data_IF_663549348507
#
_entry.id   IF_663549348507
#
_cell.length_a   1.000
_cell.length_b   1.000
_cell.length_c   1.000
_cell.angle_alpha   90.00
_cell.angle_beta   90.00
_cell.angle_gamma   90.00
#
_symmetry.space_group_name_H-M   'P 1'
#
loop_
_entity.id
_entity.type
_entity.pdbx_description
1 polymer ?
2 polymer ?
3 water ?
#
loop_
_entity_poly.entity_id
_entity_poly.type
_entity_poly.pdbx_seq_one_letter_code
_entity_poly.pdbx_strand_id
2 'polyribonucleotide' 'GCAGAUCUGAGCCUGGGAGCUCUCUGC' ?
#
# COMPACT_ATOMS: atom_id res chain seq x y z
N UNK A 26 9.52 -6.02 -13.59
CA UNK A 26 8.65 -7.18 -13.68
C UNK A 26 7.90 -7.39 -12.37
N UNK A 27 6.58 -7.36 -12.44
CA UNK A 27 5.72 -7.66 -11.30
C UNK A 27 4.63 -8.61 -11.77
N UNK A 28 4.09 -9.36 -10.81
CA UNK A 28 2.90 -10.14 -11.06
C UNK A 28 2.09 -10.16 -9.78
N UNK A 29 0.80 -10.48 -9.87
CA UNK A 29 -0.05 -10.42 -8.68
C UNK A 29 0.55 -11.19 -7.51
N UNK A 30 0.57 -10.55 -6.35
CA UNK A 30 0.94 -11.20 -5.11
C UNK A 30 0.23 -10.48 -3.98
N UNK A 31 0.52 -10.89 -2.74
CA UNK A 31 -0.18 -10.36 -1.57
C UNK A 31 0.10 -8.89 -1.31
N UNK A 32 1.16 -8.33 -1.86
CA UNK A 32 1.64 -7.03 -1.45
C UNK A 32 1.49 -6.01 -2.56
N UNK A 33 0.96 -4.85 -2.22
CA UNK A 33 0.97 -3.71 -3.13
C UNK A 33 1.95 -2.67 -2.62
N UNK A 34 2.58 -2.01 -3.57
CA UNK A 34 3.55 -0.95 -3.35
C UNK A 34 2.92 0.35 -3.81
N UNK A 35 2.90 1.34 -2.94
CA UNK A 35 2.24 2.61 -3.20
C UNK A 35 3.27 3.70 -3.10
N UNK A 36 3.31 4.59 -4.09
CA UNK A 36 4.13 5.78 -3.93
C UNK A 36 3.32 6.98 -4.41
N UNK A 37 3.99 8.14 -4.50
CA UNK A 37 3.32 9.43 -4.61
C UNK A 37 2.41 9.69 -3.42
N UNK A 38 2.78 9.19 -2.25
CA UNK A 38 2.06 9.51 -1.02
C UNK A 38 2.50 10.86 -0.50
N UNK A 39 1.58 11.51 0.19
CA UNK A 39 1.85 12.81 0.80
C UNK A 39 2.86 12.65 1.92
N UNK A 40 4.08 13.14 1.72
CA UNK A 40 5.17 12.91 2.66
C UNK A 40 5.12 13.83 3.87
N UNK A 41 4.18 14.78 3.93
CA UNK A 41 4.01 15.60 5.11
C UNK A 41 3.18 14.92 6.20
N UNK A 42 2.58 13.77 5.90
CA UNK A 42 1.72 13.10 6.86
C UNK A 42 2.56 12.28 7.82
N UNK A 43 2.28 12.40 9.11
CA UNK A 43 2.98 11.59 10.10
C UNK A 43 2.81 10.11 9.79
N UNK A 44 3.87 9.34 10.01
CA UNK A 44 3.86 7.95 9.60
C UNK A 44 2.77 7.16 10.31
N UNK A 45 2.55 7.43 11.60
CA UNK A 45 1.51 6.70 12.32
C UNK A 45 0.13 6.98 11.72
N UNK A 46 -0.16 8.24 11.40
CA UNK A 46 -1.44 8.57 10.79
C UNK A 46 -1.55 7.97 9.40
N UNK A 47 -0.46 8.00 8.64
CA UNK A 47 -0.48 7.43 7.31
C UNK A 47 -0.87 5.96 7.35
N UNK A 48 -0.26 5.20 8.27
CA UNK A 48 -0.59 3.80 8.42
C UNK A 48 -2.06 3.62 8.78
N UNK A 49 -2.54 4.39 9.76
CA UNK A 49 -3.95 4.27 10.13
C UNK A 49 -4.86 4.55 8.94
N UNK A 50 -4.53 5.58 8.16
CA UNK A 50 -5.37 5.97 7.05
C UNK A 50 -5.32 4.96 5.92
N UNK A 51 -4.13 4.44 5.62
CA UNK A 51 -4.05 3.36 4.64
C UNK A 51 -4.85 2.15 5.10
N UNK A 52 -4.74 1.79 6.38
CA UNK A 52 -5.47 0.63 6.87
C UNK A 52 -6.97 0.83 6.72
N UNK A 53 -7.46 2.03 7.07
CA UNK A 53 -8.90 2.26 7.02
C UNK A 53 -9.43 2.17 5.60
N UNK A 54 -8.67 2.68 4.63
CA UNK A 54 -9.17 2.72 3.27
C UNK A 54 -8.99 1.38 2.57
N UNK A 55 -7.86 0.72 2.80
CA UNK A 55 -7.61 -0.53 2.10
C UNK A 55 -8.19 -1.75 2.80
N UNK A 56 -8.57 -1.67 4.07
CA UNK A 56 -9.17 -2.83 4.71
C UNK A 56 -10.49 -3.22 4.08
N UNK A 57 -11.12 -2.32 3.33
CA UNK A 57 -12.36 -2.64 2.65
C UNK A 57 -12.17 -3.81 1.68
N UNK A 58 -10.98 -3.96 1.11
CA UNK A 58 -10.77 -4.99 0.10
C UNK A 58 -10.49 -6.36 0.70
N UNK A 59 -10.17 -6.42 1.97
CA UNK A 59 -9.82 -7.69 2.61
C UNK A 59 -8.91 -7.46 3.79
N UNK A 60 -8.66 -8.54 4.52
CA UNK A 60 -7.82 -8.47 5.70
C UNK A 60 -6.39 -8.11 5.35
N UNK A 61 -5.82 -7.20 6.12
CA UNK A 61 -4.46 -6.70 5.93
C UNK A 61 -3.56 -7.34 6.97
N UNK A 62 -2.44 -7.92 6.52
CA UNK A 62 -1.48 -8.50 7.43
C UNK A 62 -0.54 -7.46 8.02
N UNK A 63 -0.15 -6.46 7.24
CA UNK A 63 0.73 -5.41 7.77
C UNK A 63 0.78 -4.26 6.79
N UNK A 64 1.20 -3.10 7.29
CA UNK A 64 1.45 -1.93 6.47
C UNK A 64 2.82 -1.42 6.83
N UNK A 65 3.71 -1.35 5.84
CA UNK A 65 5.08 -0.92 6.04
C UNK A 65 5.30 0.44 5.39
N UNK A 66 5.96 1.34 6.11
CA UNK A 66 6.35 2.63 5.60
C UNK A 66 7.85 2.77 5.84
N UNK A 67 8.68 2.26 4.93
CA UNK A 67 10.11 2.16 5.23
C UNK A 67 10.76 3.52 5.41
N UNK A 68 11.64 3.58 6.40
CA UNK A 68 12.42 4.78 6.65
C UNK A 68 13.49 4.92 5.58
N UNK A 69 13.58 6.11 4.98
CA UNK A 69 14.61 6.42 4.01
C UNK A 69 15.29 7.72 4.40
N UNK A 70 16.42 8.01 3.76
CA UNK A 70 17.21 9.17 4.15
C UNK A 70 16.39 10.44 4.13
N UNK A 71 15.47 10.55 3.17
CA UNK A 71 14.58 11.69 3.02
C UNK A 71 13.18 11.15 2.85
N UNK A 72 12.15 11.94 3.12
CA UNK A 72 10.78 11.45 2.94
C UNK A 72 10.45 11.31 1.47
N UNK A 73 9.94 10.14 1.08
CA UNK A 73 9.74 9.83 -0.32
C UNK A 73 8.35 9.29 -0.64
N UNK A 74 7.44 9.24 0.33
CA UNK A 74 6.05 8.93 0.06
C UNK A 74 5.82 7.54 -0.50
N UNK A 75 6.41 6.54 0.16
CA UNK A 75 6.31 5.15 -0.25
C UNK A 75 5.76 4.29 0.89
N UNK A 76 4.99 3.26 0.54
CA UNK A 76 4.48 2.32 1.53
C UNK A 76 4.12 0.99 0.87
N UNK A 77 4.06 -0.05 1.69
CA UNK A 77 3.60 -1.37 1.28
C UNK A 77 2.41 -1.77 2.12
N UNK A 78 1.40 -2.33 1.46
CA UNK A 78 0.26 -2.94 2.13
C UNK A 78 0.26 -4.43 1.80
N UNK A 79 0.31 -5.25 2.84
CA UNK A 79 0.34 -6.69 2.70
C UNK A 79 -1.04 -7.22 3.05
N UNK A 80 -1.71 -7.79 2.07
CA UNK A 80 -3.03 -8.40 2.27
C UNK A 80 -2.88 -9.88 2.58
N UNK A 81 -3.87 -10.41 3.32
CA UNK A 81 -3.90 -11.85 3.56
C UNK A 81 -4.21 -12.65 2.29
N UNK A 82 -5.01 -12.09 1.38
CA UNK A 82 -5.34 -12.77 0.13
C UNK A 82 -4.96 -11.92 -1.08
N UNK A 83 -4.45 -12.59 -2.11
CA UNK A 83 -4.01 -11.89 -3.31
C UNK A 83 -5.17 -11.16 -3.98
N UNK A 84 -6.36 -11.78 -4.02
CA UNK A 84 -7.52 -11.13 -4.63
C UNK A 84 -7.75 -9.74 -4.05
N UNK A 85 -7.52 -9.58 -2.74
CA UNK A 85 -7.68 -8.28 -2.11
C UNK A 85 -6.69 -7.29 -2.70
N UNK A 86 -5.42 -7.71 -2.82
CA UNK A 86 -4.43 -6.85 -3.46
C UNK A 86 -4.85 -6.50 -4.88
N UNK A 87 -5.34 -7.48 -5.62
CA UNK A 87 -5.74 -7.24 -6.99
C UNK A 87 -6.82 -6.17 -7.08
N UNK A 88 -7.86 -6.29 -6.25
CA UNK A 88 -8.96 -5.35 -6.31
C UNK A 88 -8.59 -3.99 -5.75
N UNK A 89 -7.70 -3.96 -4.75
CA UNK A 89 -7.22 -2.69 -4.22
C UNK A 89 -6.40 -1.95 -5.27
N UNK A 90 -5.53 -2.67 -5.96
CA UNK A 90 -4.71 -2.04 -7.00
C UNK A 90 -5.57 -1.43 -8.09
N UNK A 91 -6.60 -2.16 -8.54
CA UNK A 91 -7.46 -1.65 -9.59
C UNK A 91 -8.28 -0.46 -9.11
N UNK A 92 -8.89 -0.59 -7.93
CA UNK A 92 -9.90 0.36 -7.50
C UNK A 92 -9.31 1.68 -7.03
N UNK A 93 -8.15 1.64 -6.41
CA UNK A 93 -7.55 2.83 -5.84
C UNK A 93 -6.50 3.45 -6.75
N UNK A 94 -6.24 2.87 -7.91
CA UNK A 94 -5.22 3.43 -8.79
C UNK A 94 -5.54 4.89 -9.09
N UNK A 95 -4.58 5.78 -8.84
CA UNK A 95 -4.77 7.19 -9.12
C UNK A 95 -5.78 7.88 -8.24
N UNK A 96 -6.28 7.23 -7.21
CA UNK A 96 -7.33 7.81 -6.38
C UNK A 96 -6.72 8.83 -5.44
N UNK A 97 -7.36 9.98 -5.22
CA UNK A 97 -6.78 10.99 -4.32
C UNK A 97 -6.73 10.48 -2.89
N UNK A 98 -5.56 10.65 -2.27
CA UNK A 98 -5.34 10.29 -0.88
C UNK A 98 -4.56 11.44 -0.26
N UNK A 99 -5.14 12.12 0.72
CA UNK A 99 -4.55 13.37 1.21
C UNK A 99 -4.14 14.26 0.05
N UNK A 100 -5.05 14.44 -0.90
CA UNK A 100 -4.92 15.36 -2.02
C UNK A 100 -3.84 14.98 -3.03
N UNK A 101 -3.29 13.76 -2.94
CA UNK A 101 -2.32 13.28 -3.93
C UNK A 101 -2.82 11.99 -4.56
N UNK A 102 -2.78 11.84 -5.89
CA UNK A 102 -3.22 10.59 -6.50
C UNK A 102 -2.25 9.45 -6.22
N UNK A 103 -2.78 8.34 -5.73
CA UNK A 103 -1.95 7.20 -5.40
C UNK A 103 -1.45 6.51 -6.66
N UNK A 104 -0.19 6.13 -6.67
CA UNK A 104 0.38 5.29 -7.73
C UNK A 104 0.64 3.92 -7.11
N UNK A 105 -0.03 2.89 -7.63
CA UNK A 105 0.00 1.58 -7.02
C UNK A 105 0.56 0.57 -8.02
N UNK A 106 1.36 -0.36 -7.50
CA UNK A 106 1.82 -1.52 -8.25
C UNK A 106 1.83 -2.71 -7.32
N UNK A 107 1.82 -3.91 -7.91
CA UNK A 107 2.19 -5.07 -7.12
C UNK A 107 3.63 -4.93 -6.68
N UNK A 108 3.92 -5.41 -5.47
CA UNK A 108 5.31 -5.43 -5.01
C UNK A 108 6.16 -6.33 -5.89
N UNK A 109 7.39 -5.89 -6.17
CA UNK A 109 8.33 -6.73 -6.93
C UNK A 109 8.58 -8.04 -6.22
N UNK A 110 8.63 -8.01 -4.89
CA UNK A 110 8.79 -9.22 -4.10
C UNK A 110 7.76 -9.19 -2.97
N UNK A 111 6.95 -10.24 -2.88
CA UNK A 111 5.96 -10.32 -1.84
C UNK A 111 6.61 -10.10 -0.47
N UNK A 112 6.05 -9.18 0.32
CA UNK A 112 6.54 -8.96 1.67
C UNK A 112 5.87 -9.88 2.69
N UNK A 113 4.95 -10.73 2.26
CA UNK A 113 4.27 -11.62 3.18
C UNK A 113 5.27 -12.57 3.82
N UNK A 114 5.11 -12.77 5.13
CA UNK A 114 5.99 -13.67 5.89
C UNK A 114 5.20 -14.92 6.26
N UNK A 115 5.16 -15.95 5.40
CA UNK A 115 4.45 -17.20 5.73
C UNK A 115 5.34 -18.23 6.44
N UNK A 116 5.56 -18.00 7.74
CA UNK A 116 6.40 -18.90 8.54
C UNK A 116 5.55 -19.94 9.26
#
# INVERSE_FOLDING_TARGET
MGSSHHHHHHSSGENLYFQGHMAVPETRPNHTIYINNLNSKIKKDELKKSLHAIFSRFGQILDILVPRQRTPRGQAFVIFKEVSSATNALRSMQGFPFYDKPMAIQYAKTDKRIPAKMK
#
